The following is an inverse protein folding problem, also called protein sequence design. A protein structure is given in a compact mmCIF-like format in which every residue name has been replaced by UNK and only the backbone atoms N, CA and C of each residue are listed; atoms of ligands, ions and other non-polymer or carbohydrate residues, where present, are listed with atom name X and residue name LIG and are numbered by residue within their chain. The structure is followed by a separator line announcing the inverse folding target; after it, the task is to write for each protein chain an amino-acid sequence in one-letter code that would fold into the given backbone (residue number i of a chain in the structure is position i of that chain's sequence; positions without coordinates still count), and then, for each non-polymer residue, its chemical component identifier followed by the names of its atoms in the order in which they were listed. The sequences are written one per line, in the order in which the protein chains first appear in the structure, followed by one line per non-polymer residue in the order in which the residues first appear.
data_IF_220141710913
#
_entry.id   IF_220141710913
#
_cell.length_a   1.000
_cell.length_b   1.000
_cell.length_c   1.000
_cell.angle_alpha   90.00
_cell.angle_beta   90.00
_cell.angle_gamma   90.00
#
_symmetry.space_group_name_H-M   'P 1'
#
loop_
_entity.id
_entity.type
_entity.pdbx_description
1 polymer ?
#
# COMPACT_ATOMS: atom_id res chain seq x y z
N UNK A 1 9.62 45.43 -29.96
CA UNK A 1 8.72 44.27 -29.70
C UNK A 1 9.30 43.39 -29.10
N UNK A 2 8.94 43.48 -27.82
CA UNK A 2 9.36 42.89 -26.61
C UNK A 2 8.76 41.51 -26.62
N UNK A 3 9.55 40.16 -26.53
CA UNK A 3 9.10 38.80 -26.29
C UNK A 3 7.64 38.90 -24.70
N UNK A 4 6.85 38.16 -25.16
CA UNK A 4 5.75 37.37 -23.92
C UNK A 4 4.96 36.27 -24.79
N UNK A 5 5.21 35.19 -24.94
CA UNK A 5 4.32 34.61 -23.56
C UNK A 5 4.41 32.64 -23.64
N UNK A 6 4.62 32.38 -22.64
CA UNK A 6 3.88 31.79 -22.01
C UNK A 6 3.67 30.24 -22.50
N UNK A 7 4.62 28.96 -21.86
CA UNK A 7 4.78 27.45 -22.18
C UNK A 7 3.98 27.33 -21.87
N UNK A 8 2.55 27.16 -22.68
CA UNK A 8 1.21 26.53 -21.80
C UNK A 8 1.62 24.61 -21.79
N UNK A 9 1.88 24.10 -21.23
CA UNK A 9 1.44 22.53 -20.65
C UNK A 9 1.03 22.60 -19.04
N UNK A 10 0.44 23.21 -18.90
CA UNK A 10 -0.64 22.59 -17.77
C UNK A 10 -0.93 21.24 -17.92
N UNK A 11 0.28 20.05 -17.53
CA UNK A 11 0.03 18.77 -17.17
C UNK A 11 -0.80 18.71 -16.10
N UNK A 12 -2.09 18.94 -16.09
CA UNK A 12 -3.24 18.64 -14.99
C UNK A 12 -3.11 16.77 -14.85
N UNK A 13 -1.78 16.55 -14.49
CA UNK A 13 -1.99 15.19 -13.91
C UNK A 13 -2.85 15.45 -12.58
N UNK A 14 -3.68 15.10 -12.68
CA UNK A 14 -4.81 14.58 -11.32
C UNK A 14 -4.10 14.59 -10.13
N UNK A 15 -4.21 16.03 -9.27
CA UNK A 15 -4.13 15.83 -8.16
C UNK A 15 -5.35 15.00 -7.52
N UNK A 16 -4.74 13.70 -7.41
CA UNK A 16 -5.62 12.83 -7.04
C UNK A 16 -5.72 12.86 -5.93
N UNK A 17 -6.66 14.13 -5.30
CA UNK A 17 -6.91 14.63 -3.62
C UNK A 17 -6.07 13.80 -2.65
N UNK A 18 -5.17 14.24 -1.84
CA UNK A 18 -5.27 14.13 -0.66
C UNK A 18 -6.39 13.91 0.69
N UNK A 19 -7.43 12.82 0.07
CA UNK A 19 -8.05 12.31 1.09
C UNK A 19 -7.60 11.09 2.30
N UNK A 20 -6.84 12.24 3.06
CA UNK A 20 -6.33 11.86 4.25
C UNK A 20 -7.38 10.50 4.60
N UNK A 21 -7.19 9.54 4.64
CA UNK A 21 -8.22 8.55 4.92
C UNK A 21 -7.77 8.50 6.58
N UNK A 22 -8.65 8.75 7.35
CA UNK A 22 -8.62 8.55 9.15
C UNK A 22 -7.79 7.34 9.30
N UNK A 23 -7.81 7.47 10.29
CA UNK A 23 -7.25 5.75 10.94
C UNK A 23 -8.29 5.16 10.58
N UNK A 24 -9.64 5.37 11.56
CA UNK A 24 -10.41 4.60 11.32
C UNK A 24 -11.06 4.14 10.05
N UNK A 25 -10.87 4.41 8.69
CA UNK A 25 -11.01 4.34 7.83
C UNK A 25 -9.81 3.16 7.56
N UNK A 26 -8.63 3.39 7.80
CA UNK A 26 -7.77 2.64 7.51
C UNK A 26 -7.80 1.37 8.67
N UNK A 27 -8.45 1.43 9.77
CA UNK A 27 -8.42 -0.23 10.43
C UNK A 27 -9.93 -0.85 9.99
N UNK A 28 -10.84 -0.20 8.79
CA UNK A 28 -11.55 -0.96 8.40
C UNK A 28 -11.22 -1.76 7.39
N UNK A 29 -9.84 -1.92 7.11
CA UNK A 29 -9.49 -2.98 6.33
C UNK A 29 -8.73 -4.24 6.74
N UNK A 30 -8.85 -3.88 8.25
CA UNK A 30 -8.14 -5.30 9.37
C UNK A 30 -9.33 -6.00 9.49
N UNK A 31 -10.70 -5.59 9.37
CA UNK A 31 -12.38 -6.21 9.18
C UNK A 31 -11.92 -7.04 8.02
N UNK A 32 -11.38 -7.12 6.79
CA UNK A 32 -11.90 -7.38 5.58
C UNK A 32 -11.71 -9.15 5.52
N UNK A 33 -12.64 -9.49 5.11
CA UNK A 33 -13.05 -10.75 5.49
C UNK A 33 -12.45 -11.55 3.85
N UNK A 34 -11.49 -12.61 4.61
CA UNK A 34 -10.48 -12.86 3.58
C UNK A 34 -11.43 -13.83 2.27
N UNK A 35 -11.45 -14.18 0.80
CA UNK A 35 -11.64 -15.61 0.80
C UNK A 35 -11.28 -16.42 0.40
N UNK A 36 -11.64 -17.43 0.21
CA UNK A 36 -11.46 -19.05 0.77
C UNK A 36 -10.41 -19.64 0.42
N UNK A 37 -9.53 -18.67 -0.52
CA UNK A 37 -8.46 -19.38 -1.20
C UNK A 37 -6.85 -18.32 -0.56
N UNK A 38 -7.29 -17.50 0.51
CA UNK A 38 -6.22 -16.79 0.59
C UNK A 38 -6.44 -16.64 2.51
N UNK A 39 -5.26 -16.68 3.10
CA UNK A 39 -5.02 -16.18 4.65
C UNK A 39 -5.61 -14.64 4.54
N UNK A 40 -6.55 -14.37 5.57
CA UNK A 40 -6.76 -12.90 6.30
C UNK A 40 -6.07 -12.07 6.13
N UNK A 41 -5.05 -11.91 7.11
CA UNK A 41 -3.62 -11.53 6.55
C UNK A 41 -3.12 -10.77 5.87
N UNK A 42 -2.72 -12.06 4.52
CA UNK A 42 -2.47 -11.39 2.99
C UNK A 42 -3.60 -10.86 2.44
N UNK A 43 -4.81 -11.11 2.21
CA UNK A 43 -5.88 -10.51 1.73
C UNK A 43 -5.42 -9.21 1.89
N UNK A 44 -6.05 -8.98 3.68
CA UNK A 44 -6.12 -7.40 3.82
C UNK A 44 -4.72 -6.47 3.60
N UNK A 45 -3.45 -7.42 3.39
CA UNK A 45 -2.51 -6.41 3.03
C UNK A 45 -2.36 -6.59 1.02
N UNK A 46 -2.97 -6.85 0.82
CA UNK A 46 -3.11 -7.41 -1.04
C UNK A 46 -3.88 -6.37 -1.09
N UNK A 47 -5.46 -5.82 -0.27
CA UNK A 47 -6.31 -4.59 -0.61
C UNK A 47 -5.86 -3.82 -0.13
N UNK A 48 -4.98 -3.15 0.77
CA UNK A 48 -4.00 -2.29 0.98
C UNK A 48 -2.97 -1.51 0.12
N UNK A 49 -2.60 -2.50 -0.52
CA UNK A 49 -1.22 -2.41 -1.42
C UNK A 49 -1.86 -2.02 -2.99
N UNK A 50 -3.26 -2.80 -3.21
CA UNK A 50 -3.91 -2.31 -4.22
C UNK A 50 -5.08 -0.76 -3.78
N UNK A 51 -5.40 -0.72 -2.96
CA UNK A 51 -6.22 0.37 -2.97
C UNK A 51 -5.67 1.95 -1.84
N UNK A 52 -4.37 1.46 -1.66
CA UNK A 52 -3.70 2.64 -1.01
C UNK A 52 -2.74 3.39 -1.71
N UNK A 53 -2.06 4.63 -1.57
CA UNK A 53 -0.95 4.72 -2.07
C UNK A 53 0.13 4.48 -1.36
N UNK A 54 1.46 4.87 -0.82
CA UNK A 54 2.95 4.09 -0.10
C UNK A 54 2.60 4.97 0.64
N UNK A 55 2.33 6.32 1.02
CA UNK A 55 2.27 7.16 2.68
C UNK A 55 0.85 6.64 3.23
N UNK A 56 -0.24 6.15 2.43
CA UNK A 56 -1.41 5.53 3.41
C UNK A 56 -0.67 3.88 3.85
N UNK A 57 -0.56 3.15 3.12
CA UNK A 57 0.37 2.08 3.47
C UNK A 57 1.36 2.01 4.86
N UNK A 58 2.08 3.25 4.58
CA UNK A 58 3.15 3.34 5.74
C UNK A 58 2.23 3.47 7.14
N UNK A 59 0.93 4.48 6.92
CA UNK A 59 -0.04 4.60 8.54
C UNK A 59 -0.17 3.04 8.53
N UNK A 60 -1.00 2.59 7.38
CA UNK A 60 -1.65 1.47 7.63
C UNK A 60 -0.79 0.02 8.26
N UNK A 61 0.22 -0.27 7.91
CA UNK A 61 1.39 -1.41 8.24
C UNK A 61 1.07 -0.77 9.69
N UNK A 62 1.21 0.24 9.91
CA UNK A 62 1.21 0.22 11.70
C UNK A 62 0.42 0.02 12.38
N UNK A 63 -0.77 0.36 12.23
CA UNK A 63 -2.40 -0.43 12.41
C UNK A 63 -2.49 -2.03 12.38
N UNK A 64 -1.96 -2.19 11.43
CA UNK A 64 -1.83 -3.91 11.21
C UNK A 64 -1.40 -4.61 12.50
N UNK A 65 0.23 -3.93 12.16
CA UNK A 65 0.92 -4.90 13.09
C UNK A 65 0.09 -4.53 14.45
N UNK A 66 -0.03 -3.41 14.87
CA UNK A 66 -0.61 -3.21 16.53
C UNK A 66 -2.12 -3.64 16.60
N UNK A 67 -2.57 -4.67 15.74
CA UNK A 67 -3.87 -4.99 15.70
C UNK A 67 -3.34 -6.49 16.50
N UNK A 68 -2.14 -6.36 15.80
CA UNK A 68 -2.01 -8.24 15.88
C UNK A 68 -1.68 -8.77 14.65
N UNK A 69 -1.92 -8.61 13.80
CA UNK A 69 -1.77 -9.53 11.91
C UNK A 69 -0.15 -9.52 11.84
N UNK A 70 -0.48 -10.68 10.91
CA UNK A 70 0.94 -11.60 10.91
C UNK A 70 1.38 -10.75 9.38
N UNK A 71 3.18 -9.83 8.93
CA UNK A 71 2.98 -9.18 8.24
C UNK A 71 4.27 -9.79 7.32
N UNK A 72 4.28 -11.20 7.94
CA UNK A 72 5.07 -12.54 7.41
C UNK A 72 4.24 -13.89 6.59
N UNK A 73 2.95 -13.07 6.52
CA UNK A 73 1.94 -14.27 6.13
C UNK A 73 2.51 -14.56 4.91
N UNK A 74 2.54 -15.86 4.54
CA UNK A 74 2.81 -17.00 3.62
C UNK A 74 1.45 -17.35 2.86
N UNK A 75 1.93 -17.49 1.40
CA UNK A 75 0.77 -17.83 0.95
C UNK A 75 1.15 -19.40 0.75
N UNK A 76 -0.15 -19.99 0.34
CA UNK A 76 -0.02 -21.80 -0.04
C UNK A 76 1.52 -22.14 -0.75
N UNK A 77 1.92 -21.56 -1.83
CA UNK A 77 3.06 -21.52 -2.48
C UNK A 77 4.23 -21.31 -1.89
N UNK A 78 4.09 -20.85 -0.36
CA UNK A 78 5.62 -19.95 0.33
C UNK A 78 5.53 -19.28 0.30
N UNK A 79 5.34 -18.05 -0.83
CA UNK A 79 5.79 -16.69 -0.73
C UNK A 79 4.82 -16.08 -0.06
N UNK A 80 6.12 -14.87 0.94
CA UNK A 80 5.35 -13.99 0.99
C UNK A 80 4.83 -12.15 0.52
N UNK A 81 4.50 -11.76 1.61
CA UNK A 81 3.71 -10.55 0.66
C UNK A 81 4.72 -9.39 -0.07
N UNK A 82 5.78 -9.72 1.03
CA UNK A 82 7.41 -8.95 0.61
C UNK A 82 7.74 -9.50 -0.79
N UNK A 83 7.94 -10.74 -0.96
CA UNK A 83 8.37 -11.34 -2.30
C UNK A 83 7.18 -11.09 -3.48
N UNK A 84 5.87 -10.79 -2.90
CA UNK A 84 5.06 -10.76 -4.90
C UNK A 84 5.53 -9.07 -4.46
N UNK A 85 5.63 -8.33 -3.77
CA UNK A 85 5.73 -6.66 -4.16
C UNK A 85 6.76 -6.09 -4.64
N UNK A 86 8.35 -6.93 -4.34
CA UNK A 86 9.40 -7.20 -4.95
C UNK A 86 9.20 -7.42 -6.62
N UNK A 87 8.29 -8.24 -6.89
CA UNK A 87 7.71 -8.91 -8.21
C UNK A 87 7.50 -7.28 -9.07
N UNK A 88 6.85 -6.44 -8.65
CA UNK A 88 6.97 -5.39 -9.32
C UNK A 88 7.57 -4.46 -9.38
N UNK A 89 7.70 -3.16 -10.50
CA UNK A 89 8.58 -2.57 -10.95
C UNK A 89 8.75 -1.05 -10.33
N UNK A 90 7.09 -0.82 -9.84
CA UNK A 90 6.95 0.51 -9.36
C UNK A 90 6.31 0.26 -7.92
N UNK A 91 7.15 -1.07 -6.93
CA UNK A 91 6.17 -0.82 -5.83
C UNK A 91 7.61 -1.13 -4.53
N UNK A 92 8.92 -0.88 -5.13
CA UNK A 92 9.99 -0.34 -3.98
C UNK A 92 9.72 0.20 -2.62
N UNK A 93 9.06 1.62 -2.94
CA UNK A 93 8.51 2.63 -1.69
C UNK A 93 7.55 1.62 -0.58
N UNK A 94 6.72 0.37 -0.97
CA UNK A 94 6.15 -1.03 -0.26
C UNK A 94 6.75 -1.61 0.02
N UNK A 95 7.71 -1.75 -0.71
CA UNK A 95 8.75 -3.09 -0.04
C UNK A 95 9.32 -1.95 1.13
N UNK A 96 10.01 -1.04 1.08
CA UNK A 96 10.77 -0.12 2.08
C UNK A 96 9.98 -0.53 3.34
N UNK A 97 8.75 -0.08 3.05
CA UNK A 97 7.83 0.22 4.19
C UNK A 97 7.45 -1.32 5.03
N UNK A 98 7.68 -2.00 3.79
CA UNK A 98 7.26 -3.67 5.12
C UNK A 98 8.35 -3.99 5.57
N UNK A 99 9.80 -3.79 4.73
CA UNK A 99 11.04 -4.10 5.33
C UNK A 99 10.93 -3.45 6.58
N UNK A 100 10.37 -1.98 6.63
CA UNK A 100 10.67 -1.31 7.80
C UNK A 100 9.94 -2.07 9.08
N UNK A 101 9.03 -2.61 8.69
CA UNK A 101 7.81 -2.87 9.69
C UNK A 101 8.16 -4.44 9.94
N UNK A 102 9.08 -4.75 9.82
CA UNK A 102 9.91 -6.49 9.89
C UNK A 102 9.36 -7.35 9.17
N UNK A 103 8.92 -7.10 7.98
CA UNK A 103 8.66 -7.87 6.83
C UNK A 103 10.18 -8.86 6.03
N UNK A 104 10.21 -9.91 5.72
CA UNK A 104 11.16 -10.43 5.82
C UNK A 104 11.22 -11.55 4.45
N UNK A 105 11.95 -11.85 3.34
CA UNK A 105 12.14 -12.54 2.31
C UNK A 105 11.80 -13.82 2.54
#
# INVERSE_FOLDING_TARGET
MSEEKKTGSARTQAEVRDEEWSDARLAAFLELLPPASLPADYNILLKAYRGMTASLFARFIKLYVDAGHDINVKLADGSTFLQLVLQHRKSAEYATILEAAGATK
#
